data_IF_468828415172
#
_entry.id   IF_468828415172
#
_cell.length_a   1.000
_cell.length_b   1.000
_cell.length_c   1.000
_cell.angle_alpha   90.00
_cell.angle_beta   90.00
_cell.angle_gamma   90.00
#
_symmetry.space_group_name_H-M   'P 1'
#
loop_
_entity.id
_entity.type
_entity.pdbx_description
1 polymer ?
#
# COMPACT_ATOMS: atom_id res chain seq x y z
N UNK A 1 9.47 -36.21 -78.58
CA UNK A 1 9.22 -37.72 -77.62
C UNK A 1 8.54 -38.34 -78.21
N UNK A 2 7.18 -37.84 -78.87
CA UNK A 2 5.55 -38.60 -79.58
C UNK A 2 6.29 -39.57 -80.47
N UNK A 3 7.22 -39.56 -81.47
CA UNK A 3 8.02 -39.87 -82.81
C UNK A 3 9.17 -41.30 -82.75
N UNK A 4 9.71 -40.99 -81.27
CA UNK A 4 10.41 -42.37 -81.18
C UNK A 4 9.55 -43.71 -80.17
N UNK A 5 8.65 -43.22 -79.85
CA UNK A 5 7.51 -43.96 -78.81
C UNK A 5 7.41 -45.25 -79.61
N UNK A 6 6.70 -44.77 -80.97
CA UNK A 6 6.06 -45.34 -82.02
C UNK A 6 6.42 -46.99 -81.98
N UNK A 7 7.87 -47.36 -82.00
CA UNK A 7 8.63 -48.67 -82.60
C UNK A 7 8.15 -49.77 -81.56
N UNK A 8 7.74 -49.34 -80.32
CA UNK A 8 8.06 -50.27 -79.11
C UNK A 8 6.43 -51.23 -78.97
N UNK A 9 7.09 -52.22 -78.99
CA UNK A 9 5.63 -53.25 -78.66
C UNK A 9 4.82 -52.22 -77.37
N UNK A 10 3.00 -53.03 -77.39
CA UNK A 10 2.20 -52.76 -76.51
C UNK A 10 2.96 -52.83 -75.00
N UNK A 11 3.84 -53.89 -74.78
CA UNK A 11 4.28 -54.93 -73.38
C UNK A 11 5.48 -53.87 -73.14
N UNK A 12 6.49 -53.07 -73.89
CA UNK A 12 7.72 -52.29 -73.68
C UNK A 12 7.27 -51.24 -73.56
N UNK A 13 5.68 -50.27 -74.38
CA UNK A 13 4.81 -49.19 -73.86
C UNK A 13 4.70 -49.17 -72.44
N UNK A 14 4.09 -50.55 -71.83
CA UNK A 14 3.60 -50.87 -70.70
C UNK A 14 4.77 -50.39 -69.67
N UNK A 15 5.95 -51.11 -70.10
CA UNK A 15 7.29 -51.09 -69.42
C UNK A 15 7.50 -50.29 -69.53
N UNK A 16 7.86 -48.97 -69.87
CA UNK A 16 7.96 -47.63 -70.23
C UNK A 16 7.32 -46.84 -69.04
N UNK A 17 6.27 -46.78 -68.92
CA UNK A 17 5.10 -45.85 -68.00
C UNK A 17 5.50 -46.72 -66.82
N UNK A 18 5.58 -48.14 -66.68
CA UNK A 18 5.65 -48.45 -65.17
C UNK A 18 7.13 -47.94 -64.62
N UNK A 19 7.83 -47.92 -65.34
CA UNK A 19 9.47 -47.18 -64.63
C UNK A 19 9.42 -45.83 -64.82
N UNK A 20 8.74 -45.40 -65.55
CA UNK A 20 8.53 -44.10 -64.79
C UNK A 20 7.46 -43.70 -63.75
N UNK A 21 6.49 -44.43 -63.59
CA UNK A 21 6.07 -44.14 -62.39
C UNK A 21 6.88 -44.23 -60.95
N UNK A 22 7.63 -45.67 -61.13
CA UNK A 22 8.54 -45.89 -60.33
C UNK A 22 9.71 -44.96 -59.66
N UNK A 23 10.07 -44.22 -60.87
CA UNK A 23 10.95 -43.39 -61.06
C UNK A 23 10.26 -41.99 -60.07
N UNK A 24 8.86 -41.38 -60.82
CA UNK A 24 8.57 -40.86 -59.40
C UNK A 24 8.15 -41.01 -57.99
N UNK A 25 7.49 -42.08 -58.15
CA UNK A 25 7.58 -42.83 -56.59
C UNK A 25 9.46 -42.52 -55.66
N UNK A 26 10.22 -43.03 -56.27
CA UNK A 26 11.34 -42.84 -55.52
C UNK A 26 11.84 -41.56 -55.48
N UNK A 27 10.95 -40.99 -56.31
CA UNK A 27 11.94 -39.12 -56.39
C UNK A 27 10.93 -38.70 -55.17
N UNK A 28 9.77 -38.87 -55.34
CA UNK A 28 8.78 -38.04 -53.78
C UNK A 28 9.06 -38.76 -52.71
N UNK A 29 9.34 -40.23 -52.70
CA UNK A 29 10.34 -40.74 -51.05
C UNK A 29 11.73 -40.47 -51.01
N UNK A 30 12.28 -39.75 -51.54
CA UNK A 30 13.36 -39.23 -51.21
C UNK A 30 13.32 -37.53 -50.97
N UNK A 31 12.22 -37.20 -51.63
CA UNK A 31 12.20 -35.42 -50.78
C UNK A 31 11.42 -36.00 -50.09
N UNK A 32 10.61 -36.72 -49.73
CA UNK A 32 9.97 -36.77 -48.09
C UNK A 32 11.03 -37.34 -47.21
N UNK A 33 11.94 -38.29 -47.31
CA UNK A 33 13.04 -38.24 -46.46
C UNK A 33 13.96 -37.77 -46.51
N UNK A 34 14.24 -36.51 -47.04
CA UNK A 34 15.02 -35.28 -46.73
C UNK A 34 14.14 -34.37 -46.07
N UNK A 35 12.44 -34.25 -46.37
CA UNK A 35 11.76 -33.12 -45.48
C UNK A 35 12.17 -33.81 -44.21
N UNK A 36 11.57 -34.79 -43.84
CA UNK A 36 12.06 -35.53 -42.46
C UNK A 36 13.23 -35.46 -41.75
N UNK A 37 14.16 -35.68 -42.39
CA UNK A 37 15.45 -35.94 -42.25
C UNK A 37 15.94 -34.06 -41.56
N UNK A 38 15.59 -33.04 -42.68
CA UNK A 38 15.57 -31.63 -42.29
C UNK A 38 14.44 -31.53 -40.51
N UNK A 39 13.40 -32.21 -40.67
CA UNK A 39 12.40 -32.03 -40.00
C UNK A 39 13.15 -32.35 -38.22
N UNK A 40 13.68 -33.30 -38.47
CA UNK A 40 14.23 -34.09 -36.97
C UNK A 40 15.66 -33.45 -36.68
N UNK A 41 16.40 -33.15 -37.62
CA UNK A 41 17.87 -31.94 -37.53
C UNK A 41 17.84 -30.83 -36.84
N UNK A 42 16.54 -29.98 -36.88
CA UNK A 42 16.72 -29.03 -36.69
C UNK A 42 16.54 -29.27 -34.84
N UNK A 43 17.91 -28.84 -34.11
CA UNK A 43 17.69 -29.05 -32.96
C UNK A 43 16.34 -28.17 -32.12
N UNK A 44 15.68 -29.17 -31.74
CA UNK A 44 14.45 -28.24 -30.46
C UNK A 44 15.18 -26.67 -29.85
N UNK A 45 14.63 -25.38 -30.74
CA UNK A 45 14.70 -24.81 -29.61
C UNK A 45 14.48 -24.61 -28.25
N UNK A 46 16.21 -24.48 -27.59
CA UNK A 46 15.44 -24.34 -26.01
C UNK A 46 14.56 -23.35 -25.80
N UNK A 47 13.83 -23.51 -25.04
CA UNK A 47 12.81 -22.47 -24.73
C UNK A 47 13.51 -21.32 -24.06
N UNK A 48 13.01 -20.27 -24.75
CA UNK A 48 13.94 -19.13 -24.34
C UNK A 48 13.21 -18.67 -23.23
N UNK A 49 13.91 -18.94 -22.13
CA UNK A 49 13.62 -18.29 -20.73
C UNK A 49 13.08 -16.97 -20.92
N UNK A 50 12.06 -16.69 -20.70
CA UNK A 50 11.14 -15.62 -20.38
C UNK A 50 10.94 -14.47 -19.21
N UNK A 51 11.55 -13.66 -18.87
CA UNK A 51 11.72 -12.44 -17.87
C UNK A 51 10.62 -12.00 -17.31
N UNK A 52 10.32 -11.65 -16.16
CA UNK A 52 9.70 -10.13 -16.28
C UNK A 52 10.22 -9.47 -14.73
N UNK A 53 10.20 -8.07 -15.29
CA UNK A 53 10.39 -7.54 -14.19
C UNK A 53 10.37 -7.72 -12.78
N UNK A 54 11.00 -7.59 -11.52
CA UNK A 54 10.04 -7.84 -10.36
C UNK A 54 9.76 -6.32 -9.76
N UNK A 55 8.48 -6.26 -9.31
CA UNK A 55 8.56 -4.67 -8.76
C UNK A 55 9.05 -4.37 -7.38
N UNK A 56 9.54 -3.31 -7.53
CA UNK A 56 10.27 -2.84 -5.89
C UNK A 56 8.91 -3.33 -4.65
N UNK A 57 8.80 -4.43 -4.56
CA UNK A 57 7.80 -3.95 -3.37
C UNK A 57 8.02 -4.47 -1.39
N UNK A 58 9.33 -4.75 -1.63
CA UNK A 58 10.03 -4.07 0.03
C UNK A 58 9.38 -2.94 0.97
N UNK A 59 9.23 -3.36 1.81
CA UNK A 59 8.65 -1.92 2.79
C UNK A 59 6.95 -1.75 2.60
N UNK A 60 6.21 -1.87 1.28
CA UNK A 60 5.11 -2.11 1.13
C UNK A 60 4.20 -3.04 2.13
N UNK A 61 3.43 -2.37 2.09
CA UNK A 61 1.70 -3.17 2.68
C UNK A 61 1.77 -3.99 1.96
N UNK A 62 1.25 -5.60 2.31
CA UNK A 62 1.12 -6.48 1.27
C UNK A 62 0.26 -6.48 0.49
N UNK A 63 -1.23 -5.89 1.10
CA UNK A 63 -2.24 -5.72 0.04
C UNK A 63 -1.66 -5.40 -1.28
N UNK A 64 -1.13 -4.15 -1.02
CA UNK A 64 -0.53 -3.39 -2.23
C UNK A 64 0.62 -3.84 -3.11
N UNK A 65 1.48 -4.89 -2.20
CA UNK A 65 2.82 -6.03 -3.32
C UNK A 65 1.67 -6.80 -3.87
N UNK A 66 0.89 -7.73 -3.24
CA UNK A 66 0.08 -8.86 -4.28
C UNK A 66 -0.42 -7.80 -5.74
N UNK A 67 -1.13 -7.08 -5.40
CA UNK A 67 -1.67 -6.29 -6.09
C UNK A 67 -0.68 -6.24 -7.71
N UNK A 68 0.76 -5.24 -7.32
CA UNK A 68 1.86 -5.21 -7.86
C UNK A 68 2.43 -6.26 -8.56
N UNK A 69 2.76 -7.79 -7.96
CA UNK A 69 3.09 -8.70 -8.42
C UNK A 69 1.95 -9.21 -9.07
N UNK A 70 0.66 -9.51 -8.76
CA UNK A 70 -0.61 -9.99 -9.71
C UNK A 70 -0.23 -9.15 -10.81
N UNK A 71 -0.42 -7.38 -11.09
CA UNK A 71 -0.09 -7.04 -12.32
C UNK A 71 1.29 -6.85 -13.36
N UNK A 72 2.18 -7.88 -12.33
CA UNK A 72 3.02 -7.94 -13.29
C UNK A 72 3.04 -9.20 -13.65
N UNK A 73 1.87 -10.59 -13.27
CA UNK A 73 1.64 -11.44 -13.59
C UNK A 73 3.15 -12.58 -12.74
N UNK A 74 3.63 -12.50 -11.44
CA UNK A 74 4.66 -12.85 -10.65
C UNK A 74 3.63 -13.67 -9.86
N UNK A 75 3.43 -14.86 -9.96
CA UNK A 75 2.89 -15.51 -8.67
C UNK A 75 3.73 -15.55 -7.12
N UNK A 76 3.24 -15.95 -5.88
CA UNK A 76 3.90 -15.52 -4.78
C UNK A 76 3.63 -16.33 -3.83
N UNK A 77 4.28 -16.50 -2.94
CA UNK A 77 3.89 -17.07 -1.38
C UNK A 77 4.37 -16.43 -0.63
N UNK A 78 3.58 -16.28 0.44
CA UNK A 78 3.55 -15.88 2.17
C UNK A 78 4.41 -16.50 2.75
N UNK A 79 5.13 -16.15 3.58
CA UNK A 79 6.01 -16.80 4.39
C UNK A 79 5.94 -15.78 5.81
N UNK A 80 5.34 -16.63 6.28
CA UNK A 80 4.79 -15.79 7.75
C UNK A 80 6.11 -15.27 8.42
N UNK A 81 6.46 -14.30 8.95
CA UNK A 81 7.24 -13.96 10.44
C UNK A 81 6.31 -13.17 11.91
N UNK A 82 7.27 -13.07 12.44
CA UNK A 82 6.82 -12.44 13.87
C UNK A 82 7.23 -10.87 13.84
N UNK A 83 7.37 -9.98 12.41
CA UNK A 83 7.76 -8.87 12.79
C UNK A 83 6.38 -8.16 13.61
N UNK A 84 7.18 -6.98 14.50
CA UNK A 84 6.17 -6.06 15.20
C UNK A 84 5.42 -5.19 14.52
N UNK A 85 5.87 -5.01 12.85
CA UNK A 85 5.36 -4.28 11.74
C UNK A 85 4.19 -5.07 11.27
N UNK A 86 2.73 -5.03 11.11
CA UNK A 86 1.96 -5.91 10.81
C UNK A 86 1.82 -5.64 9.16
N UNK A 87 1.50 -6.61 8.61
CA UNK A 87 1.04 -6.18 6.93
C UNK A 87 1.96 -5.12 5.90
N UNK A 88 3.18 -5.62 6.79
CA UNK A 88 4.49 -4.99 5.56
C UNK A 88 5.64 -5.96 4.95
N UNK A 89 5.74 -5.82 3.72
CA UNK A 89 6.41 -6.71 3.53
C UNK A 89 7.97 -6.59 3.51
N UNK A 90 8.59 -7.71 4.41
CA UNK A 90 9.40 -7.45 5.04
C UNK A 90 11.02 -7.82 4.42
N UNK A 91 10.96 -8.33 3.56
CA UNK A 91 12.26 -9.49 2.93
C UNK A 91 11.12 -10.11 1.74
N UNK A 92 11.66 -10.32 0.22
CA UNK A 92 11.33 -10.97 -0.67
C UNK A 92 12.63 -11.77 -1.57
N UNK A 93 11.89 -13.34 -1.14
CA UNK A 93 13.10 -13.87 -1.99
C UNK A 93 12.78 -14.29 -3.03
N UNK A 94 13.66 -14.45 -4.27
CA UNK A 94 13.44 -14.97 -5.57
C UNK A 94 14.47 -15.51 -6.17
N UNK A 95 14.31 -16.18 -6.87
CA UNK A 95 15.01 -17.08 -8.11
C UNK A 95 15.12 -16.38 -9.70
N UNK A 96 16.43 -15.81 -9.31
CA UNK A 96 16.93 -14.52 -10.86
C UNK A 96 18.11 -14.12 -11.29
N UNK A 97 17.86 -13.11 -11.96
CA UNK A 97 19.15 -12.30 -12.53
C UNK A 97 18.76 -10.52 -12.16
N UNK A 98 20.00 -10.31 -12.06
CA UNK A 98 19.59 -8.60 -12.00
C UNK A 98 20.31 -8.19 -13.41
N UNK A 99 19.60 -7.14 -14.11
CA UNK A 99 20.29 -6.48 -15.25
C UNK A 99 20.42 -4.94 -15.44
N UNK A 100 20.84 -4.05 -15.71
CA UNK A 100 20.81 -2.99 -15.66
C UNK A 100 19.93 -2.34 -14.14
N UNK A 101 20.69 -3.31 -12.92
CA UNK A 101 20.10 -2.36 -11.79
C UNK A 101 18.59 -2.86 -11.36
N UNK A 102 17.79 -3.78 -12.80
CA UNK A 102 16.25 -4.45 -12.13
C UNK A 102 16.30 -5.87 -11.96
N UNK A 103 16.18 -6.37 -10.63
CA UNK A 103 15.80 -7.76 -10.58
C UNK A 103 14.29 -8.41 -11.63
N UNK A 104 14.98 -9.54 -12.39
CA UNK A 104 14.29 -10.17 -13.45
C UNK A 104 14.07 -11.60 -13.01
N UNK A 105 12.68 -12.17 -12.80
CA UNK A 105 12.65 -13.29 -12.46
C UNK A 105 11.83 -13.93 -14.08
N UNK A 106 12.32 -15.38 -14.15
CA UNK A 106 12.03 -16.08 -14.98
C UNK A 106 10.15 -16.16 -14.87
N UNK A 107 9.60 -16.50 -16.23
CA UNK A 107 8.30 -16.25 -15.72
C UNK A 107 7.83 -17.54 -15.26
N UNK A 108 7.03 -17.79 -14.82
CA UNK A 108 6.26 -18.49 -14.11
C UNK A 108 7.04 -19.28 -13.05
N UNK A 109 8.01 -18.51 -12.24
CA UNK A 109 8.82 -19.10 -11.06
C UNK A 109 8.01 -18.26 -9.48
N UNK A 110 7.47 -18.49 -8.47
CA UNK A 110 7.23 -17.68 -7.61
C UNK A 110 8.02 -16.90 -6.69
N UNK A 111 8.06 -15.78 -6.09
CA UNK A 111 8.52 -14.88 -5.48
C UNK A 111 8.22 -15.86 -3.96
N UNK A 112 8.81 -15.18 -2.90
CA UNK A 112 8.76 -15.46 -1.42
C UNK A 112 8.59 -14.08 -0.67
N UNK A 113 7.68 -13.91 -0.05
CA UNK A 113 7.18 -12.73 0.82
C UNK A 113 6.85 -13.15 1.87
N UNK A 114 8.23 -12.28 2.63
CA UNK A 114 8.42 -12.88 4.19
C UNK A 114 7.16 -11.31 4.84
N UNK A 115 6.42 -11.20 5.47
CA UNK A 115 5.28 -10.34 5.97
C UNK A 115 4.07 -10.87 7.32
N UNK A 116 4.30 -10.03 8.27
CA UNK A 116 3.64 -10.42 9.47
C UNK A 116 2.03 -10.04 8.90
N UNK A 117 1.36 -11.21 8.09
CA UNK A 117 -0.23 -10.80 8.01
C UNK A 117 -1.20 -11.13 8.51
N UNK A 118 -1.56 -9.93 9.65
CA UNK A 118 -2.62 -9.87 10.31
C UNK A 118 -3.63 -9.67 10.20
N UNK A 119 -4.56 -9.95 10.75
CA UNK A 119 -6.04 -10.00 10.52
C UNK A 119 -6.80 -8.34 10.67
N UNK A 120 -7.38 -7.65 9.64
CA UNK A 120 -7.42 -6.35 10.11
C UNK A 120 -8.27 -5.77 11.08
N UNK A 121 -9.00 -6.73 11.85
CA UNK A 121 -9.44 -6.23 13.06
C UNK A 121 -8.24 -6.29 14.08
N UNK A 122 -7.53 -6.78 13.95
CA UNK A 122 -6.59 -6.65 14.69
C UNK A 122 -5.29 -5.86 14.67
N UNK A 123 -5.44 -4.65 13.62
CA UNK A 123 -4.60 -3.65 13.27
C UNK A 123 -4.90 -1.77 14.15
N UNK A 124 -4.38 -1.41 14.91
CA UNK A 124 -4.74 -0.36 15.44
C UNK A 124 -3.48 0.60 14.74
N UNK A 125 -4.85 1.70 14.36
CA UNK A 125 -4.14 3.09 13.58
C UNK A 125 -4.52 4.07 14.89
N UNK A 126 -3.08 3.97 15.39
CA UNK A 126 -3.26 4.95 16.37
C UNK A 126 -3.06 6.57 15.72
N UNK A 127 -4.12 7.02 16.73
CA UNK A 127 -3.97 9.09 16.25
C UNK A 127 -4.82 9.57 17.67
N UNK A 128 -3.39 10.84 16.96
CA UNK A 128 -3.35 11.80 18.39
C UNK A 128 -3.59 13.71 17.44
N UNK A 129 -4.84 14.17 17.80
CA UNK A 129 -5.54 15.26 17.65
C UNK A 129 -4.97 16.07 18.21
N UNK A 130 -5.62 17.54 18.09
CA UNK A 130 -4.60 18.78 19.01
C UNK A 130 -3.31 19.02 19.09
N UNK A 131 -2.46 18.70 18.43
CA UNK A 131 -1.00 18.76 18.73
C UNK A 131 -0.39 19.84 17.61
N UNK A 132 0.81 20.37 17.93
CA UNK A 132 1.67 19.91 19.20
C UNK A 132 1.47 20.50 20.26
N UNK A 133 1.29 20.36 21.70
CA UNK A 133 1.07 20.97 22.26
C UNK A 133 2.60 20.54 23.72
N UNK A 134 3.11 21.95 24.37
CA UNK A 134 3.76 22.57 24.81
C UNK A 134 4.48 21.39 26.11
N UNK A 135 3.43 21.09 26.69
CA UNK A 135 3.89 19.85 27.95
C UNK A 135 3.77 18.36 27.71
N UNK A 136 3.15 18.14 26.55
CA UNK A 136 2.38 16.51 26.67
C UNK A 136 3.33 16.24 25.36
N UNK A 137 3.44 16.32 23.97
CA UNK A 137 3.93 15.78 22.48
C UNK A 137 5.10 15.30 22.96
N UNK A 138 5.99 15.69 23.76
CA UNK A 138 7.49 14.96 23.77
C UNK A 138 7.55 13.56 24.50
N UNK A 139 6.60 13.90 25.74
CA UNK A 139 6.20 12.78 26.83
C UNK A 139 5.79 11.20 25.66
N UNK A 140 4.22 12.03 24.75
CA UNK A 140 3.89 11.14 24.36
C UNK A 140 4.80 10.74 22.97
N UNK A 141 5.73 11.23 22.46
CA UNK A 141 6.51 10.69 20.88
C UNK A 141 7.30 9.75 21.70
N UNK A 142 7.73 9.72 22.80
CA UNK A 142 9.16 9.41 23.31
C UNK A 142 8.45 8.28 23.82
N UNK A 143 7.15 7.85 24.64
CA UNK A 143 6.59 6.69 25.60
C UNK A 143 6.00 5.50 23.82
N UNK A 144 5.77 6.50 22.82
CA UNK A 144 5.65 5.48 21.86
C UNK A 144 7.02 5.34 20.94
N UNK A 145 8.25 5.89 20.76
CA UNK A 145 9.57 5.01 20.95
C UNK A 145 9.80 4.13 21.76
N UNK A 146 9.87 4.25 22.96
CA UNK A 146 10.07 3.04 23.97
C UNK A 146 9.30 1.64 23.83
N UNK A 147 8.37 1.76 23.30
CA UNK A 147 6.82 0.84 22.96
C UNK A 147 7.10 0.19 21.28
N UNK A 148 8.07 1.17 20.51
CA UNK A 148 8.59 1.22 19.19
C UNK A 148 7.40 1.06 18.05
N UNK A 149 6.44 2.03 18.44
CA UNK A 149 5.03 2.00 17.67
C UNK A 149 5.26 3.15 16.95
N UNK A 150 4.71 3.74 15.99
CA UNK A 150 4.47 4.49 15.70
C UNK A 150 2.92 4.93 15.06
N UNK A 151 2.55 6.51 15.28
CA UNK A 151 1.34 7.25 15.62
C UNK A 151 1.09 8.34 14.58
N UNK A 152 -0.31 8.43 14.29
CA UNK A 152 -0.17 9.54 12.99
C UNK A 152 -0.52 10.70 14.26
N UNK A 153 -0.28 11.54 14.00
CA UNK A 153 -0.68 13.16 14.28
C UNK A 153 -1.20 14.15 13.66
N UNK A 154 -2.34 14.25 14.03
CA UNK A 154 -3.64 15.54 13.31
C UNK A 154 -3.00 16.66 14.41
N UNK A 155 -2.04 17.70 13.54
CA UNK A 155 -1.75 18.85 14.08
C UNK A 155 -2.27 20.34 13.76
N UNK A 156 -2.51 21.30 14.52
CA UNK A 156 -2.73 22.29 14.03
C UNK A 156 -1.79 23.10 13.82
N UNK A 157 -1.88 23.86 12.47
CA UNK A 157 -1.05 24.85 12.36
C UNK A 157 -0.12 25.95 13.27
N UNK A 158 -1.33 26.61 13.76
CA UNK A 158 -0.72 27.61 15.14
C UNK A 158 0.05 26.86 16.41
N UNK A 159 -0.06 25.64 16.38
CA UNK A 159 0.76 25.01 17.38
C UNK A 159 1.36 24.53 17.02
N UNK A 160 1.82 23.98 15.32
CA UNK A 160 3.03 23.95 15.02
C UNK A 160 3.84 25.29 14.86
N UNK A 161 3.35 26.47 14.38
CA UNK A 161 4.17 27.95 14.81
C UNK A 161 5.02 27.71 15.99
N UNK A 162 3.54 28.04 16.94
CA UNK A 162 4.20 28.00 18.66
C UNK A 162 5.22 26.93 19.38
N UNK A 163 5.18 25.66 18.63
CA UNK A 163 6.46 24.84 19.31
C UNK A 163 6.84 23.71 18.15
N UNK A 164 7.44 24.49 17.44
CA UNK A 164 8.14 23.81 16.49
C UNK A 164 8.76 22.90 16.55
N UNK A 165 10.19 22.65 17.82
CA UNK A 165 10.63 21.93 18.42
C UNK A 165 10.14 20.20 18.74
N UNK A 166 8.36 20.47 18.87
CA UNK A 166 7.90 19.50 19.07
C UNK A 166 7.52 19.04 18.30
N UNK A 167 7.53 19.79 17.32
CA UNK A 167 7.06 19.38 15.45
C UNK A 167 8.01 18.47 15.37
N UNK A 168 8.82 19.23 15.41
CA UNK A 168 10.56 17.63 14.49
C UNK A 168 10.73 16.95 15.74
N UNK A 169 10.09 16.80 16.49
CA UNK A 169 10.31 15.91 17.64
C UNK A 169 9.25 14.35 16.98
N UNK A 170 7.82 14.91 16.42
CA UNK A 170 7.21 13.90 15.93
C UNK A 170 7.84 13.61 14.49
N UNK A 171 8.29 14.60 13.30
CA UNK A 171 8.83 14.54 11.96
C UNK A 171 9.89 13.42 12.49
N UNK A 172 11.16 13.77 13.39
CA UNK A 172 12.75 12.75 13.16
C UNK A 172 12.07 12.04 13.72
N UNK A 173 11.01 10.98 14.68
CA UNK A 173 10.88 9.46 15.12
C UNK A 173 9.82 9.12 14.00
N UNK A 174 9.89 9.62 12.70
CA UNK A 174 8.64 9.10 11.73
C UNK A 174 7.65 8.27 12.39
N UNK A 175 6.69 9.39 12.68
CA UNK A 175 5.49 9.45 12.81
C UNK A 175 4.66 10.36 11.89
N UNK A 176 3.48 10.06 11.72
CA UNK A 176 2.81 10.28 10.09
C UNK A 176 2.90 11.74 10.86
N UNK A 177 2.21 12.76 9.66
CA UNK A 177 1.79 14.29 10.31
C UNK A 177 0.97 14.39 9.69
N UNK A 178 -0.68 14.69 9.89
CA UNK A 178 -1.71 15.20 8.96
C UNK A 178 -2.47 16.53 9.82
N UNK A 179 -3.21 16.82 9.00
CA UNK A 179 -3.54 17.98 8.83
C UNK A 179 -4.67 18.23 10.12
N UNK A 180 -5.01 19.37 11.38
CA UNK A 180 -6.04 19.36 11.89
C UNK A 180 -6.52 20.92 11.82
N UNK A 181 -6.79 21.51 10.49
CA UNK A 181 -6.64 22.76 10.15
C UNK A 181 -5.81 23.68 10.96
N UNK A 182 -5.37 24.97 10.42
CA UNK A 182 -4.47 25.99 11.34
C UNK A 182 -5.34 26.13 12.86
N UNK A 183 -6.60 26.79 12.98
CA UNK A 183 -6.72 27.34 14.24
C UNK A 183 -7.47 26.44 15.58
N UNK A 184 -8.32 25.65 14.26
CA UNK A 184 -9.62 24.58 14.86
C UNK A 184 -10.26 25.51 15.30
N UNK A 185 -10.38 26.72 15.36
CA UNK A 185 -11.71 27.39 15.32
C UNK A 185 -12.84 26.95 14.52
N UNK A 186 -13.75 26.52 15.20
CA UNK A 186 -14.78 25.52 14.33
C UNK A 186 -15.93 26.66 13.19
N UNK A 187 -16.03 28.26 14.58
CA UNK A 187 -16.72 29.14 13.39
C UNK A 187 -16.04 29.71 12.39
N UNK A 188 -14.27 29.51 12.26
CA UNK A 188 -13.53 30.36 11.39
C UNK A 188 -13.44 28.91 10.40
N UNK A 189 -12.98 27.92 10.66
CA UNK A 189 -13.03 26.57 9.88
C UNK A 189 -14.05 26.35 8.93
N UNK A 190 -15.32 26.46 9.10
CA UNK A 190 -16.30 26.28 8.79
C UNK A 190 -17.50 27.40 8.39
N UNK A 191 -17.13 28.47 8.14
CA UNK A 191 -17.46 29.57 7.70
C UNK A 191 -17.96 29.74 6.41
N UNK A 192 -17.06 29.25 5.29
CA UNK A 192 -16.94 29.00 4.11
C UNK A 192 -16.19 28.01 3.54
N UNK A 193 -15.83 27.32 2.26
CA UNK A 193 -15.29 26.86 1.84
C UNK A 193 -14.05 27.60 1.71
N UNK A 194 -13.79 28.86 1.34
CA UNK A 194 -12.61 29.52 1.15
C UNK A 194 -11.86 29.72 2.48
N UNK A 195 -12.68 30.11 3.37
CA UNK A 195 -12.03 30.09 4.91
C UNK A 195 -11.63 28.49 5.29
N UNK A 196 -12.16 27.54 5.04
CA UNK A 196 -11.56 25.99 4.93
C UNK A 196 -10.29 25.79 4.33
N UNK A 197 -10.11 26.28 3.25
CA UNK A 197 -8.74 26.20 2.03
C UNK A 197 -8.06 26.93 2.75
N UNK A 198 -8.64 28.51 3.58
CA UNK A 198 -7.35 29.03 3.51
C UNK A 198 -6.31 28.37 5.33
N UNK A 199 -7.20 28.16 5.88
CA UNK A 199 -6.94 27.39 6.92
C UNK A 199 -5.73 26.36 6.97
N UNK A 200 -6.01 25.34 5.66
CA UNK A 200 -5.24 24.58 5.11
C UNK A 200 -3.85 25.32 4.76
N UNK A 201 -3.93 26.02 3.64
CA UNK A 201 -2.51 26.93 3.64
C UNK A 201 -2.04 27.16 4.29
N UNK A 202 -2.63 27.62 5.25
CA UNK A 202 -1.71 28.07 6.45
C UNK A 202 -1.02 27.08 7.52
N UNK A 203 -2.31 26.22 7.11
CA UNK A 203 -1.02 24.91 8.18
C UNK A 203 0.10 24.44 7.44
N UNK A 204 -0.03 24.19 6.03
CA UNK A 204 0.86 23.60 5.17
C UNK A 204 2.22 25.10 5.20
N UNK A 205 1.83 26.53 5.47
CA UNK A 205 2.90 27.23 5.42
C UNK A 205 3.62 27.09 6.94
N UNK A 206 3.07 27.30 7.86
CA UNK A 206 3.41 26.94 9.09
C UNK A 206 4.30 25.15 9.32
N UNK A 207 4.03 24.03 8.66
CA UNK A 207 4.21 23.04 8.39
C UNK A 207 5.97 23.21 8.07
N UNK A 208 5.74 24.23 5.98
CA UNK A 208 6.91 23.91 5.62
C UNK A 208 8.23 24.85 6.66
N UNK A 209 7.30 25.81 7.29
CA UNK A 209 8.26 26.68 8.26
C UNK A 209 9.26 25.84 9.70
N UNK A 210 8.50 24.74 9.82
CA UNK A 210 9.14 24.02 10.71
C UNK A 210 10.20 22.99 10.57
N UNK A 211 9.98 22.39 9.52
CA UNK A 211 10.29 21.30 8.59
C UNK A 211 10.81 21.36 7.44
N UNK A 212 10.69 22.19 6.86
CA UNK A 212 11.26 22.66 5.78
C UNK A 212 10.81 21.88 3.97
N UNK A 213 10.85 22.74 2.69
CA UNK A 213 10.01 22.56 1.95
C UNK A 213 10.59 21.09 1.51
N UNK A 214 11.94 20.41 1.18
CA UNK A 214 12.30 19.13 1.00
C UNK A 214 11.30 18.23 1.78
N UNK A 215 11.37 18.25 3.23
CA UNK A 215 10.95 17.38 4.09
C UNK A 215 9.09 16.96 3.96
N UNK A 216 8.64 18.67 3.70
CA UNK A 216 7.16 18.38 3.40
C UNK A 216 6.75 18.26 2.25
N UNK A 217 7.32 18.07 1.32
CA UNK A 217 7.13 17.47 0.13
C UNK A 217 7.18 15.93 -0.16
N UNK A 218 7.30 15.01 1.14
CA UNK A 218 7.41 14.00 1.48
C UNK A 218 6.44 13.48 1.83
N UNK A 219 5.54 14.59 2.68
CA UNK A 219 4.32 14.36 3.59
C UNK A 219 3.39 14.27 2.68
N UNK A 220 2.03 12.94 2.90
CA UNK A 220 1.13 12.48 2.60
C UNK A 220 0.24 13.73 3.07
N UNK A 221 -0.69 14.25 2.40
CA UNK A 221 -1.66 15.15 2.43
C UNK A 221 -2.47 14.55 2.85
N UNK A 222 -2.69 14.24 4.32
CA UNK A 222 -4.04 13.15 5.13
C UNK A 222 -4.39 14.62 6.04
N UNK A 223 -5.63 14.76 6.10
CA UNK A 223 -6.61 15.40 6.86
C UNK A 223 -7.69 14.84 7.87
N UNK A 224 -7.45 15.48 9.29
CA UNK A 224 -8.85 15.44 9.73
C UNK A 224 -9.65 16.62 10.55
N UNK A 225 -10.77 16.72 9.90
CA UNK A 225 -12.03 17.68 10.49
C UNK A 225 -11.94 17.98 12.10
N UNK A 226 -11.57 19.50 12.57
CA UNK A 226 -11.95 19.53 13.74
C UNK A 226 -13.66 19.05 13.85
N UNK A 227 -13.46 18.14 14.93
CA UNK A 227 -14.86 17.58 15.42
C UNK A 227 -15.26 16.01 14.38
N UNK A 228 -14.57 16.31 13.19
CA UNK A 228 -14.71 15.30 12.61
C UNK A 228 -15.56 16.06 11.60
N UNK A 229 -15.83 15.01 10.08
CA UNK A 229 -17.17 14.98 9.72
C UNK A 229 -18.41 15.38 9.54
N UNK A 230 -18.67 14.82 10.80
CA UNK A 230 -20.21 15.08 10.91
C UNK A 230 -20.52 15.46 12.44
N UNK A 231 -19.22 17.03 12.38
CA UNK A 231 -19.67 17.51 13.77
C UNK A 231 -20.86 18.92 13.26
N UNK A 232 -21.42 19.14 14.77
CA UNK A 232 -22.49 20.25 14.43
C UNK A 232 -22.61 21.88 13.78
N UNK A 233 -21.39 21.68 13.43
CA UNK A 233 -21.16 23.29 12.68
C UNK A 233 -21.36 23.30 11.02
N UNK A 234 -21.42 21.52 10.64
CA UNK A 234 -21.99 21.28 9.28
C UNK A 234 -23.31 21.19 9.26
N UNK A 235 -23.91 21.90 8.56
CA UNK A 235 -25.66 21.71 9.01
C UNK A 235 -26.35 20.78 8.48
N UNK A 236 -25.46 20.16 7.18
CA UNK A 236 -26.38 19.29 6.50
C UNK A 236 -25.01 18.43 5.80
N UNK A 237 -25.50 17.25 5.59
CA UNK A 237 -24.56 15.89 4.52
C UNK A 237 -23.93 16.64 3.33
N UNK A 238 -24.84 17.58 2.39
CA UNK A 238 -24.48 17.95 1.46
C UNK A 238 -23.18 18.78 1.40
N UNK A 239 -23.23 19.34 2.86
CA UNK A 239 -22.58 20.72 3.05
C UNK A 239 -20.95 20.07 3.37
N UNK A 240 -21.37 18.81 4.30
CA UNK A 240 -19.98 17.93 4.50
C UNK A 240 -19.19 17.63 3.09
N UNK A 241 -20.02 17.05 2.64
CA UNK A 241 -19.54 16.35 0.89
C UNK A 241 -18.84 17.35 0.69
N UNK A 242 -19.65 19.00 0.80
CA UNK A 242 -18.31 20.39 -0.18
C UNK A 242 -17.38 20.42 0.47
N UNK A 243 -16.96 20.28 1.82
CA UNK A 243 -15.21 20.18 2.79
C UNK A 243 -14.66 19.19 2.40
N UNK A 244 -15.25 17.77 2.09
CA UNK A 244 -14.69 16.23 1.73
C UNK A 244 -14.21 17.07 0.47
N UNK A 245 -14.98 17.33 -0.59
CA UNK A 245 -14.51 17.90 -2.03
C UNK A 245 -13.39 18.83 -1.97
N UNK A 246 -13.62 19.91 -1.54
CA UNK A 246 -12.81 21.03 -1.39
C UNK A 246 -11.32 20.45 -0.86
N UNK A 247 -11.08 19.30 0.11
CA UNK A 247 -9.85 18.70 0.93
C UNK A 247 -9.20 17.93 -0.26
N UNK A 248 -10.05 17.03 -1.48
CA UNK A 248 -9.68 16.15 -2.33
C UNK A 248 -9.41 16.25 -3.41
N UNK A 249 -9.58 18.38 -3.64
CA UNK A 249 -9.44 19.09 -4.58
C UNK A 249 -7.70 19.72 -4.46
N UNK A 250 -7.51 19.81 -2.99
CA UNK A 250 -6.14 19.85 -2.96
C UNK A 250 -5.48 18.93 -2.72
N UNK A 251 -5.71 17.29 -2.94
CA UNK A 251 -4.76 16.34 -2.81
C UNK A 251 -4.96 15.36 -1.52
N UNK A 252 -5.80 16.30 -0.45
CA UNK A 252 -6.26 15.56 0.89
C UNK A 252 -6.82 14.15 0.56
N UNK A 253 -6.75 13.08 1.53
CA UNK A 253 -7.31 11.81 2.33
C UNK A 253 -7.96 12.72 3.89
N UNK A 254 -9.33 12.14 3.78
CA UNK A 254 -9.73 12.92 4.91
C UNK A 254 -10.17 11.50 5.52
N UNK A 255 -9.70 11.74 7.06
CA UNK A 255 -9.58 10.34 7.79
C UNK A 255 -10.77 10.65 9.37
N UNK A 256 -11.64 10.39 9.40
CA UNK A 256 -12.00 10.13 10.94
C UNK A 256 -11.94 9.16 11.79
N UNK A 257 -12.42 8.96 12.78
CA UNK A 257 -11.61 7.77 13.83
C UNK A 257 -13.45 6.65 13.84
N UNK A 258 -13.08 5.60 14.39
CA UNK A 258 -14.46 4.35 14.46
C UNK A 258 -14.18 4.32 15.82
N UNK A 259 -12.94 4.23 16.59
CA UNK A 259 -12.94 4.05 18.12
C UNK A 259 -12.05 5.06 18.40
N UNK A 260 -12.62 5.33 20.21
CA UNK A 260 -12.12 6.56 20.61
C UNK A 260 -11.64 5.87 22.38
N UNK A 261 -10.75 6.58 23.18
CA UNK A 261 -10.83 6.21 24.02
C UNK A 261 -11.49 7.52 24.97
N UNK A 262 -12.00 8.58 24.69
CA UNK A 262 -12.67 8.98 25.92
C UNK A 262 -11.54 10.49 26.32
N UNK A 263 -10.92 10.21 25.88
CA UNK A 263 -9.60 11.53 26.86
C UNK A 263 -10.08 12.73 26.91
N UNK A 264 -10.67 13.59 25.75
CA UNK A 264 -11.09 14.70 25.46
C UNK A 264 -12.65 14.79 26.18
N UNK A 265 -13.40 13.87 26.69
CA UNK A 265 -14.63 13.45 27.39
C UNK A 265 -15.19 13.86 28.79
N UNK A 266 -14.01 13.90 29.37
CA UNK A 266 -13.96 14.14 30.47
C UNK A 266 -13.29 13.02 31.52
N UNK A 267 -13.12 11.80 30.68
CA UNK A 267 -12.43 10.63 31.13
C UNK A 267 -11.10 10.54 31.98
N UNK A 268 -10.63 10.53 33.16
CA UNK A 268 -9.48 10.84 33.17
C UNK A 268 -8.51 9.44 34.49
N UNK A 269 -9.23 8.59 34.00
CA UNK A 269 -8.72 7.33 34.80
C UNK A 269 -8.82 6.42 33.82
N UNK A 270 -6.98 5.58 33.68
CA UNK A 270 -6.53 4.71 32.64
C UNK A 270 -7.73 3.82 32.25
N UNK A 271 -8.31 3.20 33.58
CA UNK A 271 -9.21 2.34 33.29
C UNK A 271 -10.49 2.58 32.92
N UNK A 272 -10.92 3.73 32.65
CA UNK A 272 -12.29 4.72 32.13
C UNK A 272 -12.20 4.76 31.03
N UNK A 273 -10.81 4.80 30.52
CA UNK A 273 -9.91 5.14 29.15
C UNK A 273 -9.79 4.02 28.51
N UNK A 274 -9.61 3.03 29.14
CA UNK A 274 -9.45 1.42 28.50
C UNK A 274 -11.12 0.66 28.18
N UNK A 275 -12.06 1.66 29.10
CA UNK A 275 -12.98 0.74 29.10
C UNK A 275 -13.89 1.03 27.77
N UNK A 276 -13.62 2.66 27.53
CA UNK A 276 -14.28 3.40 26.29
C UNK A 276 -13.58 2.94 25.15
N UNK A 277 -12.60 2.45 25.13
CA UNK A 277 -11.45 1.81 23.86
C UNK A 277 -12.17 0.83 23.84
N UNK A 278 -12.12 -0.13 24.65
CA UNK A 278 -12.68 -1.60 24.49
C UNK A 278 -13.74 -1.70 23.91
N UNK A 279 -14.98 -0.53 24.51
CA UNK A 279 -16.49 -0.88 23.85
C UNK A 279 -16.47 -0.27 22.42
N UNK A 280 -15.59 0.76 21.81
CA UNK A 280 -15.60 1.37 20.95
C UNK A 280 -15.30 0.72 19.44
N UNK A 281 -13.76 0.01 20.04
CA UNK A 281 -12.95 -0.60 19.35
C UNK A 281 -14.24 -2.11 18.95
N UNK A 282 -14.71 -3.25 19.82
CA UNK A 282 -16.02 -3.77 19.24
C UNK A 282 -17.11 -3.49 18.81
N UNK A 283 -17.29 -1.90 18.85
CA UNK A 283 -18.61 -1.73 17.69
C UNK A 283 -17.66 -1.37 16.56
N UNK A 284 -16.52 -0.83 16.11
CA UNK A 284 -15.92 -0.71 14.74
C UNK A 284 -15.62 -2.30 14.23
N UNK A 285 -14.95 -3.43 15.05
CA UNK A 285 -14.70 -4.57 14.38
C UNK A 285 -16.25 -5.47 14.08
N UNK A 286 -17.57 -4.66 15.10
CA UNK A 286 -18.69 -5.42 14.34
C UNK A 286 -19.42 -4.80 12.69
N UNK A 287 -19.10 -3.75 12.79
CA UNK A 287 -19.05 -2.75 11.61
C UNK A 287 -18.09 -3.24 10.43
N UNK A 288 -17.17 -4.08 10.03
CA UNK A 288 -15.98 -4.06 10.01
C UNK A 288 -15.10 -3.26 8.89
N UNK A 289 -14.84 -2.26 10.13
CA UNK A 289 -14.16 -1.17 9.83
C UNK A 289 -12.88 -0.91 10.36
N UNK A 290 -11.85 -0.02 9.84
CA UNK A 290 -10.53 -0.02 9.79
C UNK A 290 -10.60 0.14 11.59
N UNK A 291 -9.59 -0.14 12.49
CA UNK A 291 -9.13 0.35 13.87
C UNK A 291 -8.86 1.60 13.96
N UNK A 292 -9.06 2.93 13.91
CA UNK A 292 -8.64 3.95 13.99
C UNK A 292 -9.10 5.18 15.42
N UNK A 293 -8.24 4.77 15.70
CA UNK A 293 -8.30 5.45 17.43
C UNK A 293 -7.80 6.94 17.66
N UNK A 294 -9.02 8.02 18.37
CA UNK A 294 -8.97 8.86 18.30
C UNK A 294 -8.00 8.52 19.89
N UNK A 295 -7.27 9.50 20.49
CA UNK A 295 -6.72 10.29 21.21
C UNK A 295 -6.69 11.89 21.06
N UNK A 296 -6.11 12.63 21.94
CA UNK A 296 -5.76 14.07 22.07
C UNK A 296 -4.66 14.05 22.44
N UNK A 297 -3.56 15.57 21.94
CA UNK A 297 -1.96 15.71 22.76
C UNK A 297 -2.60 16.08 23.84
N UNK A 298 -2.90 15.90 24.89
CA UNK A 298 -3.10 16.31 26.22
C UNK A 298 -2.79 15.12 27.29
N UNK A 299 -2.62 15.83 28.65
CA UNK A 299 -2.35 15.02 29.66
C UNK A 299 -3.46 14.10 30.11
N UNK A 300 -4.06 13.63 29.75
CA UNK A 300 -5.05 12.51 29.93
C UNK A 300 -4.42 11.23 29.20
N UNK A 301 -4.35 11.52 27.57
CA UNK A 301 -3.91 10.50 26.52
C UNK A 301 -1.93 10.18 27.58
N UNK A 302 -1.56 11.53 27.68
CA UNK A 302 -0.08 11.26 28.29
C UNK A 302 0.13 10.65 29.32
N UNK A 303 -0.72 10.44 30.65
CA UNK A 303 -0.38 9.79 31.94
C UNK A 303 -0.72 8.17 31.42
N UNK A 304 -2.37 7.80 30.55
CA UNK A 304 -2.81 6.64 30.40
C UNK A 304 -2.32 6.06 29.35
N UNK A 305 -1.20 6.49 28.61
CA UNK A 305 -0.86 6.08 27.50
C UNK A 305 -0.18 4.66 27.32
N UNK A 306 0.73 4.46 28.62
CA UNK A 306 1.21 3.10 28.81
C UNK A 306 0.28 2.19 28.71
N UNK A 307 -0.75 2.53 29.90
CA UNK A 307 -1.62 1.19 30.29
C UNK A 307 -2.10 1.19 29.20
N UNK A 308 -2.77 1.68 28.26
CA UNK A 308 -3.69 1.68 26.79
C UNK A 308 -2.55 0.93 25.95
N UNK A 309 -1.33 1.35 26.02
CA UNK A 309 -0.88 0.46 24.98
C UNK A 309 -0.43 -0.74 25.32
N UNK A 310 -0.05 -1.08 26.67
CA UNK A 310 -0.43 -2.39 27.27
C UNK A 310 -1.39 -3.50 27.20
N UNK A 311 -2.51 -2.52 27.27
CA UNK A 311 -3.75 -3.76 26.95
C UNK A 311 -4.13 -3.97 25.52
N UNK A 312 -3.54 -2.82 24.37
CA UNK A 312 -3.43 -3.26 23.45
C UNK A 312 -3.01 -4.33 23.13
N UNK A 313 -1.23 -4.34 23.26
CA UNK A 313 -0.42 -5.50 23.03
C UNK A 313 -0.73 -6.61 23.60
N UNK A 314 -1.05 -7.21 25.06
CA UNK A 314 -1.80 -7.88 25.73
C UNK A 314 -2.80 -8.93 25.21
N UNK A 315 -3.79 -7.93 24.25
CA UNK A 315 -4.89 -8.41 23.37
C UNK A 315 -4.87 -8.97 22.48
N UNK A 316 -3.26 -8.88 21.83
CA UNK A 316 -2.68 -9.41 20.94
C UNK A 316 -3.08 -8.49 19.43
N UNK A 317 -3.15 -7.00 19.38
CA UNK A 317 -3.43 -6.00 18.46
C UNK A 317 -1.94 -5.08 17.93
N UNK A 318 -2.20 -5.45 16.49
CA UNK A 318 -0.48 -5.03 15.97
C UNK A 318 -0.94 -3.43 15.94
N UNK A 319 0.52 -2.75 15.53
CA UNK A 319 0.06 -1.06 15.60
C UNK A 319 0.27 -0.76 13.70
N UNK A 320 -0.06 0.23 12.82
CA UNK A 320 0.22 0.21 12.05
C UNK A 320 0.32 2.44 11.70
N UNK A 321 0.38 2.89 10.94
CA UNK A 321 -0.26 4.29 10.46
C UNK A 321 -0.82 4.27 9.45
N UNK A 322 -2.33 5.41 9.82
CA UNK A 322 -3.23 5.56 8.75
C UNK A 322 -2.52 5.71 7.01
N UNK A 323 -1.22 6.50 6.86
CA UNK A 323 -0.86 6.46 5.57
C UNK A 323 -0.37 5.17 4.51
N UNK A 324 -0.07 4.06 4.91
CA UNK A 324 0.31 2.42 4.97
C UNK A 324 -1.00 2.26 3.60
#
# INVERSE_FOLDING_TARGET
MDKEISHFSKEQKETLKLVGILSVCVLILLVVSIALFYSLSVPASTPQKQYAELPIVEGMNIAKAKAELEKAQITYEIIPTQSKTPNKVEKIEYVGKTENGKALIEVGTSVKIHSNEVAKDKVIYLTFDDGPTRDNTNDIVFMLEDYGIKASFFVEGRDVERYPDRMEAIFNRGHVIACHSHTHEYSNVYSSIDSFINEIDQYEDALIDAIGEENFAQIKKIIRFPGGTNNAYLESKEEALGYIAAARELGYAVYDWTALTGDAEGNKESEKLIACLYSSLETAKKSGLDLIVLMHDNVYAKESLAEILDYLIENGYYFDTIDN
#
